data_IF_314285978441
#
_entry.id   IF_314285978441
#
_cell.length_a   1.000
_cell.length_b   1.000
_cell.length_c   1.000
_cell.angle_alpha   90.00
_cell.angle_beta   90.00
_cell.angle_gamma   90.00
#
_symmetry.space_group_name_H-M   'P 1'
#
loop_
_entity.id
_entity.type
_entity.pdbx_description
1 polymer ?
#
# COMPACT_ATOMS: atom_id res chain seq x y z
N UNK A 1 -15.82 9.21 58.55
CA UNK A 1 -16.43 10.53 57.75
C UNK A 1 -15.57 10.12 56.25
N UNK A 2 -16.17 9.66 55.22
CA UNK A 2 -15.25 9.59 53.72
C UNK A 2 -15.21 10.74 53.08
N UNK A 3 -14.44 11.50 52.70
CA UNK A 3 -13.41 12.18 51.98
C UNK A 3 -13.68 11.53 49.95
N UNK A 4 -14.26 11.89 49.96
CA UNK A 4 -14.59 11.55 48.15
C UNK A 4 -13.87 13.02 47.64
N UNK A 5 -12.94 12.58 46.48
CA UNK A 5 -12.59 14.00 45.73
C UNK A 5 -11.88 13.20 44.24
N UNK A 6 -12.71 12.88 43.29
CA UNK A 6 -13.06 13.62 41.69
C UNK A 6 -11.75 13.87 41.07
N UNK A 7 -11.78 13.17 40.51
CA UNK A 7 -10.57 13.19 38.89
C UNK A 7 -10.64 13.88 38.32
N UNK A 8 -10.26 15.07 37.87
CA UNK A 8 -11.14 15.85 36.77
C UNK A 8 -10.21 15.48 35.55
N UNK A 9 -10.81 14.98 34.44
CA UNK A 9 -10.31 13.90 33.58
C UNK A 9 -10.24 15.52 32.44
N UNK A 10 -9.41 16.25 31.80
CA UNK A 10 -9.53 16.81 30.80
C UNK A 10 -9.80 16.38 28.94
N UNK A 11 -11.20 15.86 28.86
CA UNK A 11 -11.09 15.91 27.30
C UNK A 11 -10.26 16.89 26.39
N UNK A 12 -9.14 16.99 25.62
CA UNK A 12 -9.09 17.66 24.60
C UNK A 12 -9.70 17.01 23.07
N UNK A 13 -11.03 17.84 22.89
CA UNK A 13 -11.32 17.52 22.06
C UNK A 13 -10.61 18.69 20.93
N UNK A 14 -9.50 18.09 19.77
CA UNK A 14 -9.36 19.31 18.67
C UNK A 14 -10.63 18.75 17.70
N UNK A 15 -11.53 19.20 17.75
CA UNK A 15 -12.56 19.78 16.15
C UNK A 15 -11.97 20.86 15.59
N UNK A 16 -11.62 20.46 14.34
CA UNK A 16 -11.28 21.63 13.18
C UNK A 16 -12.48 21.77 12.41
N UNK A 17 -13.13 22.62 12.90
CA UNK A 17 -13.76 23.71 12.33
C UNK A 17 -13.55 24.67 11.60
N UNK A 18 -13.40 24.80 10.24
CA UNK A 18 -13.16 26.27 10.16
C UNK A 18 -14.43 26.84 8.98
N UNK A 19 -14.93 27.82 9.57
CA UNK A 19 -15.47 28.88 8.90
C UNK A 19 -15.52 28.78 6.76
N UNK A 20 -16.67 28.87 6.41
CA UNK A 20 -17.06 29.74 4.73
C UNK A 20 -16.81 30.98 4.81
N UNK A 21 -15.72 31.69 4.79
CA UNK A 21 -15.85 32.58 4.23
C UNK A 21 -15.79 33.06 2.56
N UNK A 22 -16.99 33.46 2.09
CA UNK A 22 -17.12 33.54 0.76
C UNK A 22 -16.48 34.69 -0.26
N UNK A 23 -15.80 34.29 -0.97
CA UNK A 23 -15.25 35.65 -1.61
C UNK A 23 -15.27 35.48 -2.97
N UNK A 24 -15.75 36.72 -3.46
CA UNK A 24 -17.02 37.07 -5.33
C UNK A 24 -15.76 37.19 -5.80
N UNK A 25 -15.39 36.36 -6.99
CA UNK A 25 -14.68 36.16 -8.13
C UNK A 25 -15.67 37.21 -9.23
N UNK A 26 -15.03 38.64 -10.01
CA UNK A 26 -15.89 39.41 -10.50
C UNK A 26 -15.69 38.67 -12.07
N UNK A 27 -16.83 39.22 -12.55
CA UNK A 27 -17.69 38.47 -14.08
C UNK A 27 -16.50 40.06 -15.05
N UNK A 28 -15.83 39.09 -15.66
CA UNK A 28 -16.00 39.95 -16.70
C UNK A 28 -15.65 39.22 -18.05
N UNK A 29 -17.11 40.14 -18.84
CA UNK A 29 -17.74 39.64 -19.80
C UNK A 29 -16.87 40.71 -21.30
N UNK A 30 -16.73 40.11 -22.25
CA UNK A 30 -16.52 40.17 -23.42
C UNK A 30 -16.91 39.57 -24.86
N UNK A 31 -18.30 39.54 -24.69
CA UNK A 31 -18.98 39.68 -26.35
C UNK A 31 -18.49 39.42 -27.49
N UNK A 32 -19.18 38.01 -28.20
CA UNK A 32 -19.46 37.78 -29.49
C UNK A 32 -18.79 37.93 -30.64
N UNK A 33 -18.94 35.97 -31.59
CA UNK A 33 -19.63 36.61 -32.42
C UNK A 33 -20.38 35.47 -32.78
N UNK A 34 -21.45 35.52 -33.36
CA UNK A 34 -22.35 34.44 -33.59
C UNK A 34 -21.81 33.73 -34.82
N UNK A 35 -21.35 32.60 -35.16
CA UNK A 35 -22.02 31.51 -36.31
C UNK A 35 -22.65 30.76 -36.07
N UNK A 36 -23.81 30.58 -36.62
CA UNK A 36 -24.43 28.99 -36.89
C UNK A 36 -24.13 28.46 -37.49
N UNK A 37 -24.03 27.09 -37.13
CA UNK A 37 -23.97 25.55 -37.87
C UNK A 37 -24.53 24.48 -37.18
N UNK A 38 -25.18 24.06 -37.56
CA UNK A 38 -26.15 23.02 -37.26
C UNK A 38 -25.12 21.83 -36.66
N UNK A 39 -26.20 21.23 -35.45
CA UNK A 39 -25.22 20.18 -35.20
C UNK A 39 -25.17 18.62 -36.10
N UNK A 40 -24.28 18.44 -36.18
CA UNK A 40 -23.24 17.16 -36.99
C UNK A 40 -22.95 16.17 -36.03
N UNK A 41 -23.92 14.80 -35.79
CA UNK A 41 -23.84 13.59 -35.40
C UNK A 41 -22.58 13.42 -34.17
N UNK A 42 -23.76 12.92 -33.27
CA UNK A 42 -22.80 11.93 -32.32
C UNK A 42 -22.11 10.70 -32.74
N UNK A 43 -21.28 10.19 -32.71
CA UNK A 43 -20.49 9.27 -33.44
C UNK A 43 -20.04 8.51 -32.10
N UNK A 44 -21.41 7.82 -31.88
CA UNK A 44 -21.59 6.54 -30.60
C UNK A 44 -20.09 5.90 -30.64
N UNK A 45 -19.08 6.09 -30.31
CA UNK A 45 -17.86 5.05 -29.85
C UNK A 45 -18.11 4.06 -29.36
N UNK A 46 -18.81 2.77 -30.17
CA UNK A 46 -18.46 1.43 -29.37
C UNK A 46 -17.32 1.08 -29.27
N UNK A 47 -16.76 0.82 -28.09
CA UNK A 47 -15.19 0.59 -27.51
C UNK A 47 -15.15 -0.87 -28.09
N UNK A 48 -14.36 -0.90 -28.78
CA UNK A 48 -14.31 -2.60 -29.70
C UNK A 48 -13.73 -3.29 -28.23
N UNK A 49 -14.29 -4.09 -27.21
CA UNK A 49 -13.78 -4.76 -26.21
C UNK A 49 -12.47 -5.66 -27.06
N UNK A 50 -12.07 -6.23 -28.07
CA UNK A 50 -10.90 -6.45 -28.88
C UNK A 50 -9.70 -5.70 -28.89
N UNK A 51 -10.02 -4.45 -28.70
CA UNK A 51 -8.53 -3.83 -28.65
C UNK A 51 -8.39 -3.63 -27.56
N UNK A 52 -8.88 -3.49 -26.18
CA UNK A 52 -8.47 -3.34 -25.10
C UNK A 52 -7.97 -4.83 -24.65
N UNK A 53 -8.30 -5.66 -25.14
CA UNK A 53 -7.75 -6.98 -24.58
C UNK A 53 -6.38 -7.38 -25.18
N UNK A 54 -6.41 -6.71 -26.52
CA UNK A 54 -5.09 -6.88 -27.05
C UNK A 54 -4.12 -6.00 -26.49
N UNK A 55 -4.24 -4.85 -26.11
CA UNK A 55 -3.55 -3.73 -25.62
C UNK A 55 -3.13 -4.49 -23.89
N UNK A 56 -3.75 -5.00 -23.26
CA UNK A 56 -3.81 -5.27 -21.94
C UNK A 56 -2.68 -6.37 -22.09
N UNK A 57 -2.93 -7.43 -22.92
CA UNK A 57 -1.95 -8.49 -23.48
C UNK A 57 -0.65 -7.80 -23.71
N UNK A 58 -0.54 -7.00 -24.77
CA UNK A 58 0.64 -6.68 -24.91
C UNK A 58 1.44 -5.71 -23.59
N UNK A 59 0.88 -4.98 -23.15
CA UNK A 59 0.82 -4.31 -22.25
C UNK A 59 1.80 -4.99 -20.92
N UNK A 60 0.87 -6.73 -20.42
CA UNK A 60 1.57 -7.89 -19.86
C UNK A 60 2.97 -8.75 -19.71
N UNK A 61 3.20 -8.48 -21.07
CA UNK A 61 4.00 -9.06 -22.18
C UNK A 61 5.37 -8.37 -21.47
N UNK A 62 5.27 -6.80 -21.95
CA UNK A 62 6.12 -6.37 -21.88
C UNK A 62 6.76 -6.29 -20.53
N UNK A 63 5.82 -6.01 -19.18
CA UNK A 63 6.02 -6.22 -17.90
C UNK A 63 6.67 -7.34 -17.33
N UNK A 64 6.60 -8.79 -18.14
CA UNK A 64 7.21 -9.97 -17.75
C UNK A 64 8.35 -9.84 -18.63
N UNK A 65 8.57 -9.13 -19.65
CA UNK A 65 9.73 -9.27 -20.26
C UNK A 65 10.87 -8.00 -19.42
N UNK A 66 10.04 -6.93 -19.02
CA UNK A 66 11.22 -5.80 -17.86
C UNK A 66 11.28 -7.05 -16.69
N UNK A 67 10.51 -7.48 -16.40
CA UNK A 67 10.89 -8.33 -14.92
C UNK A 67 11.73 -9.42 -15.30
N UNK A 68 11.81 -10.30 -16.40
CA UNK A 68 12.97 -11.13 -16.39
C UNK A 68 14.21 -10.38 -16.81
N UNK A 69 14.71 -9.79 -17.42
CA UNK A 69 15.68 -8.76 -17.37
C UNK A 69 16.17 -8.36 -16.27
N UNK A 70 15.55 -7.76 -15.83
CA UNK A 70 15.61 -7.40 -13.99
C UNK A 70 16.32 -8.81 -13.42
N UNK A 71 15.21 -9.73 -13.10
CA UNK A 71 15.94 -10.76 -12.80
C UNK A 71 17.40 -11.31 -13.45
N UNK A 72 17.48 -11.09 -14.95
CA UNK A 72 18.71 -11.86 -15.06
C UNK A 72 20.11 -11.36 -14.65
N UNK A 73 20.10 -10.04 -14.00
CA UNK A 73 20.91 -9.02 -13.47
C UNK A 73 21.29 -9.25 -12.22
N UNK A 74 20.36 -10.89 -11.26
CA UNK A 74 20.19 -10.83 -9.78
C UNK A 74 20.93 -12.05 -10.03
N UNK A 75 22.29 -12.39 -8.62
CA UNK A 75 23.07 -13.32 -8.74
C UNK A 75 22.37 -14.27 -7.67
N UNK A 76 21.15 -14.17 -6.63
CA UNK A 76 20.68 -14.87 -6.08
C UNK A 76 19.48 -15.73 -6.31
N UNK A 77 20.36 -17.07 -6.96
CA UNK A 77 19.03 -18.63 -7.40
C UNK A 77 17.73 -18.86 -6.68
N UNK A 78 17.96 -18.58 -5.93
CA UNK A 78 16.91 -18.95 -4.32
C UNK A 78 15.82 -18.07 -4.62
N UNK A 79 16.17 -16.74 -4.19
CA UNK A 79 15.39 -15.71 -4.36
C UNK A 79 14.67 -15.42 -5.60
N UNK A 80 15.25 -15.60 -6.59
CA UNK A 80 15.27 -15.83 -8.43
C UNK A 80 13.31 -17.19 -8.37
N UNK A 81 14.05 -18.09 -7.97
CA UNK A 81 12.72 -19.29 -7.85
C UNK A 81 12.04 -19.08 -6.78
N UNK A 82 11.73 -18.22 -5.72
CA UNK A 82 11.09 -18.28 -4.71
C UNK A 82 9.42 -17.22 -4.53
N UNK A 83 8.96 -17.55 -3.58
CA UNK A 83 7.86 -16.37 -2.76
C UNK A 83 8.22 -14.81 -3.15
N UNK A 84 10.04 -14.62 -2.87
CA UNK A 84 10.01 -13.11 -3.03
C UNK A 84 11.04 -12.86 -4.12
N UNK A 85 10.53 -13.58 -5.17
CA UNK A 85 10.65 -13.31 -6.41
C UNK A 85 10.67 -11.63 -7.26
N UNK A 86 9.38 -11.74 -7.22
CA UNK A 86 8.77 -9.97 -7.09
C UNK A 86 9.23 -9.10 -6.63
N UNK A 87 9.34 -9.42 -5.63
CA UNK A 87 10.00 -8.84 -4.58
C UNK A 87 11.61 -7.97 -4.34
N UNK A 88 12.44 -9.52 -4.77
CA UNK A 88 13.47 -9.23 -5.23
C UNK A 88 13.71 -8.40 -6.50
N UNK A 89 13.03 -8.58 -7.58
CA UNK A 89 13.34 -8.25 -8.55
C UNK A 89 12.83 -6.44 -8.47
N UNK A 90 12.22 -6.08 -7.83
CA UNK A 90 11.92 -5.02 -7.09
C UNK A 90 12.95 -4.15 -6.03
N UNK A 91 13.97 -4.76 -5.82
CA UNK A 91 14.53 -4.62 -4.54
C UNK A 91 14.37 -4.23 -3.49
N UNK A 92 13.38 -4.58 -3.50
CA UNK A 92 12.65 -3.86 -1.75
C UNK A 92 13.10 -5.42 -0.64
N UNK A 93 13.26 -6.52 -1.44
CA UNK A 93 14.48 -7.83 -0.82
C UNK A 93 16.00 -7.59 -1.45
N UNK A 94 16.53 -8.16 -0.53
CA UNK A 94 18.22 -8.18 -0.80
C UNK A 94 18.74 -9.40 0.13
N UNK A 95 20.41 -9.60 -0.19
CA UNK A 95 20.73 -10.48 0.66
C UNK A 95 22.14 -9.46 0.95
N UNK A 96 22.38 -9.91 2.64
CA UNK A 96 23.32 -9.42 3.19
C UNK A 96 23.42 -10.22 4.36
N UNK A 97 24.96 -10.86 4.39
CA UNK A 97 25.62 -11.73 5.52
C UNK A 97 24.68 -12.52 5.91
N UNK A 98 24.28 -13.62 4.26
CA UNK A 98 23.72 -14.65 4.30
C UNK A 98 22.33 -14.30 5.08
N UNK A 99 21.31 -13.05 5.01
CA UNK A 99 20.53 -13.42 5.65
C UNK A 99 19.45 -12.27 4.26
N UNK A 100 18.13 -12.47 4.27
CA UNK A 100 17.19 -11.87 3.54
C UNK A 100 17.16 -11.06 4.48
N UNK A 101 17.49 -9.48 3.36
CA UNK A 101 17.31 -8.36 3.96
C UNK A 101 15.62 -7.43 3.93
N UNK A 102 14.66 -7.36 4.31
CA UNK A 102 13.41 -6.71 3.16
C UNK A 102 13.34 -5.38 4.32
N UNK A 103 13.09 -4.23 3.34
CA UNK A 103 12.90 -3.20 3.67
C UNK A 103 11.35 -2.43 2.51
N UNK A 104 10.26 -2.59 3.00
CA UNK A 104 9.03 -2.34 2.25
C UNK A 104 8.78 -0.43 2.72
N UNK A 105 8.89 0.44 1.63
CA UNK A 105 8.21 1.55 1.96
C UNK A 105 6.88 1.66 1.97
N UNK A 106 5.75 1.83 3.27
CA UNK A 106 4.62 2.13 2.91
C UNK A 106 4.12 3.92 3.08
N UNK A 107 3.64 4.41 2.54
CA UNK A 107 2.61 5.48 2.48
C UNK A 107 1.62 4.86 3.71
N UNK A 108 1.98 5.48 4.94
CA UNK A 108 0.73 5.16 6.06
C UNK A 108 -0.58 6.50 5.83
N UNK A 109 0.10 7.33 5.74
CA UNK A 109 -1.93 8.22 4.45
C UNK A 109 -2.74 7.42 3.91
N UNK A 110 -3.80 7.13 4.51
CA UNK A 110 -4.69 6.82 3.72
C UNK A 110 -5.10 7.84 2.68
N UNK A 111 -6.54 7.65 1.97
CA UNK A 111 -6.56 8.39 1.16
C UNK A 111 -6.72 9.34 1.35
N UNK A 112 -6.51 9.80 0.08
CA UNK A 112 -5.41 11.64 0.24
C UNK A 112 -6.15 12.74 1.10
N UNK A 113 -5.32 12.45 2.21
CA UNK A 113 -5.85 13.33 3.36
C UNK A 113 -4.61 14.79 3.33
N UNK A 114 -4.47 15.19 2.04
CA UNK A 114 -3.59 15.96 2.25
C UNK A 114 -1.95 16.00 2.53
N UNK A 115 -1.71 14.86 2.68
CA UNK A 115 0.02 14.91 2.93
C UNK A 115 0.53 15.19 2.01
N UNK A 116 2.07 15.75 2.18
CA UNK A 116 3.02 15.47 1.14
C UNK A 116 3.49 14.14 0.72
N UNK A 117 4.15 14.23 -0.63
CA UNK A 117 4.37 12.81 -1.17
C UNK A 117 5.54 12.54 -1.06
N UNK A 118 6.37 13.24 0.21
CA UNK A 118 7.64 13.31 0.43
C UNK A 118 7.91 12.15 1.50
N UNK A 119 6.42 12.04 2.28
CA UNK A 119 6.13 10.83 3.12
C UNK A 119 6.35 9.57 3.25
N UNK A 120 7.07 8.86 3.87
CA UNK A 120 7.55 7.39 3.98
C UNK A 120 7.49 6.55 5.48
N UNK A 121 6.80 5.72 5.51
CA UNK A 121 6.96 4.92 6.98
C UNK A 121 7.52 3.74 6.04
N UNK A 122 8.48 3.02 6.53
CA UNK A 122 9.37 2.16 5.81
C UNK A 122 10.20 0.80 7.22
N UNK A 123 9.03 -0.28 6.57
CA UNK A 123 9.16 -1.40 7.17
C UNK A 123 9.84 -2.56 6.96
N UNK A 124 11.34 -2.77 7.84
CA UNK A 124 12.60 -3.26 7.68
C UNK A 124 12.42 -4.43 8.75
N UNK A 125 12.85 -5.50 7.80
CA UNK A 125 12.72 -6.90 9.08
C UNK A 125 14.40 -7.83 8.27
N UNK A 126 14.85 -8.68 8.75
CA UNK A 126 15.92 -10.07 8.19
C UNK A 126 15.72 -10.97 8.97
N UNK A 127 15.91 -12.17 8.23
CA UNK A 127 15.95 -13.32 8.48
C UNK A 127 17.03 -14.11 7.76
N UNK A 128 17.70 -15.43 8.57
CA UNK A 128 18.53 -16.02 7.53
C UNK A 128 17.64 -16.76 6.68
N UNK A 129 18.70 -16.71 5.31
CA UNK A 129 18.42 -16.97 4.26
C UNK A 129 19.37 -18.82 4.50
N UNK A 130 18.83 -20.15 4.17
CA UNK A 130 19.33 -21.58 4.39
C UNK A 130 19.07 -21.44 2.52
N UNK A 131 19.32 -23.20 2.76
CA UNK A 131 19.08 -23.72 1.23
C UNK A 131 18.13 -23.45 0.50
N UNK A 132 16.94 -23.24 1.34
CA UNK A 132 15.62 -22.68 0.46
C UNK A 132 15.11 -21.60 2.01
N UNK A 133 14.06 -20.89 1.23
CA UNK A 133 13.34 -20.05 1.82
C UNK A 133 12.24 -20.29 2.75
N UNK A 134 12.57 -20.06 3.95
CA UNK A 134 11.74 -20.51 4.90
C UNK A 134 11.33 -19.00 5.82
N UNK A 135 9.82 -18.78 6.24
CA UNK A 135 9.59 -17.80 6.69
C UNK A 135 9.23 -17.99 8.24
N UNK A 136 10.68 -17.39 8.96
CA UNK A 136 10.51 -17.10 10.69
C UNK A 136 8.86 -17.55 10.90
N UNK A 137 9.21 -18.09 12.43
CA UNK A 137 7.54 -18.27 13.26
C UNK A 137 8.07 -16.57 14.05
N UNK A 138 8.98 -16.13 14.33
CA UNK A 138 9.08 -14.82 14.27
C UNK A 138 9.84 -14.14 14.37
N UNK A 139 9.68 -12.82 13.64
CA UNK A 139 10.71 -11.76 13.00
C UNK A 139 10.67 -10.44 13.73
N UNK A 140 11.76 -9.48 13.89
CA UNK A 140 12.11 -8.42 14.52
C UNK A 140 11.85 -7.72 13.46
N UNK A 141 11.56 -6.36 14.03
CA UNK A 141 10.96 -5.39 12.75
C UNK A 141 11.16 -4.16 13.16
N UNK A 142 11.68 -3.49 12.45
CA UNK A 142 11.90 -2.26 12.76
C UNK A 142 10.18 -0.88 11.60
N UNK A 143 9.78 -0.33 12.32
CA UNK A 143 9.05 0.96 11.66
C UNK A 143 9.74 2.05 11.53
N UNK A 144 10.04 2.93 10.72
CA UNK A 144 10.81 4.23 10.47
C UNK A 144 9.63 4.97 9.80
N UNK A 145 9.10 6.51 10.02
CA UNK A 145 8.34 6.93 9.80
C UNK A 145 9.56 7.76 9.35
N UNK A 146 9.37 8.87 8.38
CA UNK A 146 10.97 9.22 7.42
C UNK A 146 10.17 10.15 6.27
N UNK A 147 10.40 11.53 5.71
CA UNK A 147 10.49 11.97 5.08
C UNK A 147 10.03 13.47 5.70
N UNK A 148 8.93 13.97 5.23
CA UNK A 148 8.25 15.26 5.20
C UNK A 148 7.56 15.39 6.71
N UNK A 149 8.21 15.16 7.85
CA UNK A 149 7.66 15.05 9.28
C UNK A 149 8.22 15.97 10.20
N UNK A 150 8.02 16.51 11.01
CA UNK A 150 8.78 17.41 12.02
C UNK A 150 9.96 17.13 12.78
N UNK A 151 9.49 15.25 13.00
CA UNK A 151 10.85 14.69 13.82
C UNK A 151 10.45 12.97 13.39
N UNK A 152 11.71 12.52 13.23
CA UNK A 152 11.52 10.98 12.51
C UNK A 152 11.32 10.03 13.81
N UNK A 153 10.00 8.95 13.62
CA UNK A 153 9.36 8.22 14.42
C UNK A 153 10.64 6.70 13.91
N UNK A 154 10.85 6.15 15.24
CA UNK A 154 11.34 4.90 14.62
C UNK A 154 10.47 3.94 16.34
N UNK A 155 9.73 3.02 15.56
CA UNK A 155 9.39 1.76 15.79
C UNK A 155 10.24 0.56 15.83
N UNK A 156 9.89 -0.36 17.22
CA UNK A 156 11.07 -1.43 17.43
C UNK A 156 9.87 -2.62 17.96
N UNK A 157 9.54 -3.62 16.85
CA UNK A 157 8.85 -4.49 17.28
C UNK A 157 9.11 -6.06 16.81
N UNK A 158 8.27 -6.97 17.53
CA UNK A 158 7.88 -8.21 16.67
C UNK A 158 6.82 -8.75 15.75
N UNK A 159 7.00 -9.49 14.32
CA UNK A 159 6.02 -10.19 14.27
C UNK A 159 5.56 -11.24 14.46
N UNK A 160 4.70 -12.00 14.72
CA UNK A 160 4.24 -13.35 15.03
C UNK A 160 4.06 -14.09 13.56
N UNK A 161 4.23 -15.09 12.88
CA UNK A 161 4.06 -15.67 11.62
C UNK A 161 2.13 -16.36 12.07
N UNK A 162 1.30 -16.08 11.21
CA UNK A 162 -0.14 -15.98 11.56
C UNK A 162 -0.43 -16.91 10.72
N UNK A 163 -0.30 -16.76 9.23
CA UNK A 163 -0.53 -18.30 7.95
C UNK A 163 0.43 -17.71 6.88
N UNK A 164 0.75 -18.91 6.45
CA UNK A 164 1.80 -19.49 4.85
C UNK A 164 1.19 -20.04 4.41
N UNK A 165 1.22 -19.75 2.82
CA UNK A 165 0.72 -20.33 2.03
C UNK A 165 1.65 -20.17 0.55
N UNK A 166 1.24 -20.95 -0.94
CA UNK A 166 1.97 -20.52 -1.96
C UNK A 166 1.86 -19.16 -2.26
N UNK A 167 0.35 -18.57 -1.88
CA UNK A 167 -0.18 -16.85 -2.36
C UNK A 167 0.35 -16.20 -1.58
N UNK A 168 0.48 -16.77 -0.39
CA UNK A 168 0.60 -15.28 0.71
C UNK A 168 1.23 -15.27 1.91
N UNK A 169 2.02 -14.84 2.99
CA UNK A 169 2.22 -14.65 4.24
C UNK A 169 1.87 -13.82 4.84
N UNK A 170 1.02 -13.70 6.24
CA UNK A 170 0.79 -12.87 7.16
C UNK A 170 1.14 -13.19 8.42
N UNK A 171 1.71 -11.87 8.60
CA UNK A 171 2.60 -11.73 10.06
C UNK A 171 1.98 -10.58 10.96
N UNK A 172 1.54 -10.57 12.48
CA UNK A 172 0.96 -10.06 13.05
C UNK A 172 1.83 -9.86 14.68
N UNK A 173 1.90 -8.67 15.12
CA UNK A 173 2.50 -7.94 15.65
C UNK A 173 1.22 -7.17 17.15
N UNK A 174 1.50 -8.08 17.85
CA UNK A 174 0.34 -7.67 19.29
C UNK A 174 0.76 -6.71 19.70
N UNK A 175 1.58 -5.97 20.40
CA UNK A 175 1.99 -4.96 20.46
C UNK A 175 1.88 -3.64 20.39
N UNK A 176 1.33 -3.88 18.83
CA UNK A 176 1.14 -2.37 17.37
C UNK A 176 0.19 -2.43 16.82
N UNK A 177 -0.64 -3.61 17.02
CA UNK A 177 -1.22 -4.15 16.26
C UNK A 177 -1.33 -3.88 14.65
N UNK A 178 -0.36 -4.59 14.78
CA UNK A 178 0.00 -4.33 12.97
C UNK A 178 0.14 -5.71 12.04
N UNK A 179 -0.90 -5.66 10.93
CA UNK A 179 -0.93 -6.64 9.87
C UNK A 179 0.51 -6.61 8.98
N UNK A 180 1.27 -6.72 8.41
CA UNK A 180 1.94 -7.37 7.58
C UNK A 180 1.58 -8.63 6.80
N UNK A 181 0.96 -8.73 5.61
CA UNK A 181 0.96 -9.83 4.69
C UNK A 181 1.55 -9.24 3.37
N UNK A 182 2.43 -10.55 2.84
CA UNK A 182 3.40 -10.50 1.63
C UNK A 182 2.60 -11.49 0.19
N UNK A 183 2.40 -11.22 -0.37
CA UNK A 183 2.05 -11.55 -1.30
C UNK A 183 3.15 -12.45 -2.72
N UNK A 184 3.25 -13.36 -3.13
CA UNK A 184 4.04 -14.27 -3.91
C UNK A 184 3.93 -13.10 -5.44
N UNK A 185 2.86 -12.75 -5.89
CA UNK A 185 3.03 -12.15 -6.77
C UNK A 185 1.88 -10.62 -6.69
N UNK A 186 2.33 -9.73 -7.00
CA UNK A 186 0.76 -8.79 -7.06
C UNK A 186 0.05 -8.77 -8.18
N UNK A 187 0.20 -9.95 -9.20
CA UNK A 187 -0.78 -9.89 -10.11
C UNK A 187 -2.43 -10.23 -9.70
N UNK A 188 -2.72 -10.30 -7.98
CA UNK A 188 -4.23 -10.29 -8.04
C UNK A 188 -4.52 -9.54 -7.42
N UNK A 189 -3.97 -8.94 -6.72
CA UNK A 189 -4.00 -7.48 -5.43
C UNK A 189 -3.48 -6.36 -6.30
N UNK A 190 -2.93 -6.23 -7.43
CA UNK A 190 -2.12 -4.61 -7.43
C UNK A 190 -0.90 -4.68 -7.04
N UNK A 191 -0.56 -5.33 -5.74
CA UNK A 191 0.76 -5.16 -4.86
C UNK A 191 1.19 -6.59 -4.51
N UNK A 192 2.09 -6.41 -3.80
CA UNK A 192 2.54 -7.98 -3.70
C UNK A 192 2.59 -7.74 -1.97
N UNK A 193 2.01 -6.11 -1.27
CA UNK A 193 2.47 -6.02 0.22
C UNK A 193 1.13 -5.54 0.51
N UNK A 194 0.23 -5.72 1.57
CA UNK A 194 -0.33 -5.02 2.37
C UNK A 194 -0.03 -4.76 4.00
N UNK A 195 -0.31 -3.31 4.50
CA UNK A 195 0.21 -3.04 5.62
C UNK A 195 -1.30 -2.59 6.50
N UNK A 196 -1.54 -3.39 7.77
CA UNK A 196 -2.53 -2.68 8.46
C UNK A 196 -2.22 -2.17 9.53
N UNK A 197 -3.21 -1.23 10.08
CA UNK A 197 -2.51 -0.18 11.45
C UNK A 197 -4.06 -0.83 12.22
N UNK A 198 -3.64 -0.76 13.71
CA UNK A 198 -4.93 -0.69 14.62
C UNK A 198 -5.79 -1.84 14.99
N UNK A 199 -5.56 -2.81 14.31
CA UNK A 199 -6.24 -4.25 13.66
C UNK A 199 -5.82 -5.33 15.01
N UNK A 200 -6.68 -5.96 15.70
CA UNK A 200 -6.70 -6.95 16.00
C UNK A 200 -6.37 -8.24 15.29
N UNK A 201 -6.19 -9.12 16.09
CA UNK A 201 -5.53 -10.24 15.48
C UNK A 201 -6.81 -11.37 14.83
N UNK A 202 -6.30 -12.09 13.66
CA UNK A 202 -7.23 -12.69 12.86
C UNK A 202 -8.28 -11.66 12.21
N UNK A 203 -8.24 -10.59 12.29
CA UNK A 203 -8.94 -9.46 11.43
C UNK A 203 -8.34 -9.66 9.80
N UNK A 204 -7.43 -9.76 9.55
CA UNK A 204 -6.73 -9.93 8.21
C UNK A 204 -6.76 -11.80 8.36
N UNK A 205 -7.06 -12.15 7.64
CA UNK A 205 -6.79 -13.97 7.29
C UNK A 205 -6.75 -14.43 6.08
N UNK A 206 -6.04 -15.47 5.31
CA UNK A 206 -5.92 -15.70 3.85
C UNK A 206 -7.45 -15.63 2.86
N UNK A 207 -8.31 -16.17 3.95
CA UNK A 207 -9.88 -15.77 3.57
C UNK A 207 -10.46 -14.68 2.93
N UNK A 208 -10.48 -13.28 3.79
CA UNK A 208 -10.26 -12.17 3.40
C UNK A 208 -9.53 -11.34 3.19
N UNK A 209 -8.54 -11.98 2.76
CA UNK A 209 -7.03 -10.84 2.52
C UNK A 209 -7.21 -10.08 1.23
N UNK A 210 -7.98 -11.20 -0.05
CA UNK A 210 -8.21 -10.94 -1.67
C UNK A 210 -9.56 -9.78 -1.68
N UNK A 211 -10.30 -9.63 -1.14
CA UNK A 211 -11.85 -8.94 -1.06
C UNK A 211 -11.41 -7.76 0.02
N UNK A 212 -10.73 -7.04 0.81
CA UNK A 212 -10.35 -6.42 1.89
C UNK A 212 -10.30 -5.03 0.73
N UNK A 213 -9.50 -5.36 -0.24
CA UNK A 213 -9.43 -3.63 -1.44
C UNK A 213 -10.63 -3.33 -1.99
N UNK A 214 -11.76 -4.77 -2.37
CA UNK A 214 -12.62 -4.64 -3.21
C UNK A 214 -14.01 -4.10 -2.50
N UNK A 215 -13.48 -4.56 -0.89
CA UNK A 215 -14.48 -3.60 -0.01
C UNK A 215 -14.68 -2.61 0.72
N UNK A 216 -13.39 -1.90 0.20
CA UNK A 216 -13.07 -0.60 0.78
C UNK A 216 -14.30 0.54 0.02
N UNK A 217 -14.56 0.90 1.53
CA UNK A 217 -15.22 2.54 1.46
C UNK A 217 -14.73 3.55 2.02
N UNK A 218 -14.74 4.66 1.28
CA UNK A 218 -14.41 4.95 2.52
C UNK A 218 -15.18 5.86 3.37
N UNK A 219 -16.87 5.82 2.92
CA UNK A 219 -17.77 6.73 3.65
C UNK A 219 -18.00 6.00 4.80
N UNK A 220 -17.81 3.97 5.08
CA UNK A 220 -17.91 3.56 6.09
C UNK A 220 -16.43 3.42 6.90
N UNK A 221 -17.13 3.88 8.03
CA UNK A 221 -15.72 4.01 9.42
C UNK A 221 -15.38 2.58 9.75
N UNK A 222 -15.80 1.25 9.18
CA UNK A 222 -15.13 0.24 9.69
C UNK A 222 -14.74 -0.68 8.17
N UNK A 223 -14.75 0.25 7.30
CA UNK A 223 -14.18 -0.04 6.04
C UNK A 223 -12.51 -0.24 6.34
N UNK A 224 -11.27 -1.41 5.87
CA UNK A 224 -10.32 -1.57 6.50
C UNK A 224 -9.97 -0.77 5.11
N UNK A 225 -8.62 -0.32 5.68
CA UNK A 225 -7.54 0.46 4.71
C UNK A 225 -6.37 -0.27 4.40
N UNK A 226 -6.21 -1.12 3.60
CA UNK A 226 -4.82 -1.69 2.77
C UNK A 226 -3.98 -0.49 2.86
N UNK A 227 -3.11 -0.37 3.76
CA UNK A 227 -1.70 0.44 2.94
C UNK A 227 -0.87 -0.64 2.21
N UNK A 228 -0.77 -0.02 1.19
CA UNK A 228 0.60 -0.41 -0.02
C UNK A 228 1.67 0.21 -0.36
N UNK A 229 2.19 -0.05 -1.24
CA UNK A 229 4.06 0.07 -1.12
C UNK A 229 4.12 0.66 -2.89
N UNK A 230 4.10 1.81 -2.78
CA UNK A 230 4.02 1.91 -4.27
C UNK A 230 5.77 1.42 -5.48
N UNK A 231 6.62 0.79 -4.18
CA UNK A 231 7.33 0.16 -4.94
C UNK A 231 7.39 -0.87 -5.39
N UNK A 232 6.29 -1.38 -4.67
CA UNK A 232 5.33 -3.22 -4.92
C UNK A 232 4.06 -3.06 -5.89
N UNK A 233 3.53 -1.77 -6.11
CA UNK A 233 2.61 -1.75 -6.95
C UNK A 233 3.06 -2.25 -8.53
N UNK A 234 1.72 -2.77 -9.16
CA UNK A 234 2.20 -2.84 -10.61
C UNK A 234 1.71 -1.10 -11.35
N UNK A 235 2.50 -0.61 -11.61
CA UNK A 235 2.01 0.82 -12.21
C UNK A 235 1.81 0.51 -13.50
N UNK A 236 0.29 0.64 -13.70
CA UNK A 236 -0.46 0.89 -14.93
C UNK A 236 0.09 2.21 -15.24
N UNK A 237 1.66 1.65 -16.33
CA UNK A 237 2.20 3.28 -16.98
C UNK A 237 1.41 3.05 -18.49
#
# INVERSE_FOLDING_TARGET
MKKTLIISTLLVLCSCGQETKQTKTALNTITRDSTVVSPSSATNGKINHQTIEKEIIDRNKNQDLLTNEMQKAKENKILKESFLQEMYAKKVVTISNDSIVVNIPFNLHGPDCGAPDCYSNDIRFSFKLKDKLLFPMNIRFTEHENGCVEKEQKLLGSFQLVEENSNHVIYYSTKYKRTLVLFSTDKRNGTSAFYFTGLEKNRITGQNVNNIKKEYNEDDKNSIYPFTSSALTTNKY
#
